data_IF_511309386303
#
_entry.id   IF_511309386303
#
_cell.length_a   1.000
_cell.length_b   1.000
_cell.length_c   1.000
_cell.angle_alpha   90.00
_cell.angle_beta   90.00
_cell.angle_gamma   90.00
#
_symmetry.space_group_name_H-M   'P 1'
#
loop_
_entity.id
_entity.type
_entity.pdbx_description
1 polymer ?
#
# COMPACT_ATOMS: atom_id res chain seq x y z
N UNK A 1 -3.94 4.72 26.91
CA UNK A 1 -5.16 4.33 25.86
C UNK A 1 -6.20 4.62 26.38
N UNK A 2 -7.11 5.60 25.87
CA UNK A 2 -8.51 6.18 26.51
C UNK A 2 -9.36 5.12 25.98
N UNK A 3 -9.92 4.31 27.66
CA UNK A 3 -10.51 3.00 27.10
C UNK A 3 -11.96 3.62 27.67
N UNK A 4 -12.24 5.18 28.04
CA UNK A 4 -13.76 5.34 28.44
C UNK A 4 -14.11 5.44 27.34
N UNK A 5 -13.26 6.28 26.05
CA UNK A 5 -13.87 6.17 24.66
C UNK A 5 -14.78 5.36 23.96
N UNK A 6 -13.26 4.32 24.08
CA UNK A 6 -13.95 2.36 23.50
C UNK A 6 -15.17 2.17 24.48
N UNK A 7 -15.39 2.07 25.59
CA UNK A 7 -16.58 2.12 26.53
C UNK A 7 -17.97 2.68 25.87
N UNK A 8 -17.84 3.93 25.93
CA UNK A 8 -18.69 4.76 25.07
C UNK A 8 -19.36 4.63 24.11
N UNK A 9 -18.36 3.79 22.90
CA UNK A 9 -18.72 3.93 21.72
C UNK A 9 -19.38 2.40 21.70
N UNK A 10 -18.92 1.07 22.47
CA UNK A 10 -19.52 0.22 22.60
C UNK A 10 -21.32 0.11 23.02
N UNK A 11 -21.30 0.94 23.99
CA UNK A 11 -22.59 1.04 24.66
C UNK A 11 -23.24 1.82 23.58
N UNK A 12 -23.03 3.08 22.32
CA UNK A 12 -23.36 3.60 21.51
C UNK A 12 -24.07 2.20 21.02
N UNK A 13 -23.10 1.69 20.32
CA UNK A 13 -23.69 0.67 19.26
C UNK A 13 -24.15 -0.42 19.50
N UNK A 14 -24.28 -0.87 21.14
CA UNK A 14 -24.98 -2.11 21.21
C UNK A 14 -26.87 -1.05 21.96
N UNK A 15 -27.02 0.06 21.92
CA UNK A 15 -28.09 0.70 22.01
C UNK A 15 -29.03 1.33 20.70
N UNK A 16 -28.17 0.82 18.85
CA UNK A 16 -28.91 1.16 17.87
C UNK A 16 -29.79 0.01 17.68
N UNK A 17 -30.65 0.59 17.20
CA UNK A 17 -32.13 -0.25 16.35
C UNK A 17 -31.47 -0.97 15.11
N UNK A 18 -32.45 -1.85 14.90
CA UNK A 18 -31.66 -2.95 13.75
C UNK A 18 -31.84 -2.22 12.39
N UNK A 19 -32.42 -1.35 11.61
CA UNK A 19 -32.16 0.00 11.46
C UNK A 19 -31.15 0.74 11.14
N UNK A 20 -30.54 1.16 12.48
CA UNK A 20 -29.05 2.04 12.57
C UNK A 20 -28.35 1.06 12.47
N UNK A 21 -28.30 -0.26 12.75
CA UNK A 21 -27.18 -1.40 12.65
C UNK A 21 -26.92 -1.39 11.00
N UNK A 22 -28.11 -1.86 10.61
CA UNK A 22 -28.04 -1.93 9.07
C UNK A 22 -27.36 -0.47 7.79
N UNK A 23 -27.65 0.65 8.66
CA UNK A 23 -27.17 1.58 8.06
C UNK A 23 -25.85 2.12 8.35
N UNK A 24 -25.33 1.40 9.69
CA UNK A 24 -23.88 1.45 10.46
C UNK A 24 -23.17 0.25 9.10
N UNK A 25 -23.57 -0.95 9.07
CA UNK A 25 -23.02 -2.15 8.29
C UNK A 25 -22.89 -1.45 6.38
N UNK A 26 -23.52 -0.86 5.90
CA UNK A 26 -23.93 0.14 4.83
C UNK A 26 -22.76 0.95 4.88
N UNK A 27 -22.47 1.46 6.34
CA UNK A 27 -21.29 2.53 5.96
C UNK A 27 -20.22 2.05 5.87
N UNK A 28 -19.56 1.19 6.88
CA UNK A 28 -18.82 0.72 7.07
C UNK A 28 -18.32 -0.87 6.09
N UNK A 29 -18.84 -0.88 5.51
CA UNK A 29 -18.43 -1.66 4.12
C UNK A 29 -18.51 -0.89 3.17
N UNK A 30 -18.67 0.34 2.66
CA UNK A 30 -18.33 1.54 1.93
C UNK A 30 -17.22 2.21 2.96
N UNK A 31 -16.88 2.09 3.74
CA UNK A 31 -15.09 2.50 4.03
C UNK A 31 -14.21 1.62 4.15
N UNK A 32 -14.61 0.32 3.83
CA UNK A 32 -13.90 -0.98 4.03
C UNK A 32 -13.69 -1.78 2.77
N UNK A 33 -14.22 -0.73 1.92
CA UNK A 33 -13.84 -0.91 0.29
C UNK A 33 -12.61 0.32 0.16
N UNK A 34 -11.73 -0.49 1.49
CA UNK A 34 -10.21 -0.09 0.66
C UNK A 34 -10.26 -0.64 -0.46
N UNK A 35 -10.40 0.04 -1.52
CA UNK A 35 -9.40 -0.43 -3.65
C UNK A 35 -8.46 -1.36 -2.63
N UNK A 36 -9.67 -2.70 -2.87
CA UNK A 36 -8.29 -4.05 -3.22
C UNK A 36 -6.96 -3.33 -3.98
N UNK A 37 -5.72 -3.37 -3.40
CA UNK A 37 -4.55 -2.95 -4.34
C UNK A 37 -4.05 -4.27 -5.11
N UNK A 38 -5.04 -4.47 -5.83
CA UNK A 38 -4.74 -6.19 -7.11
C UNK A 38 -3.48 -5.73 -7.27
N UNK A 39 -2.69 -6.45 -6.64
CA UNK A 39 -1.08 -7.21 -6.75
C UNK A 39 -0.40 -6.61 -8.32
N UNK A 40 -0.06 -5.90 -7.95
CA UNK A 40 0.37 -4.64 -9.64
C UNK A 40 1.18 -6.34 -10.29
N UNK A 41 0.40 -5.96 -11.52
CA UNK A 41 0.73 -7.15 -12.00
C UNK A 41 2.46 -6.68 -13.02
N UNK A 42 3.32 -6.41 -12.39
CA UNK A 42 5.08 -6.50 -12.53
C UNK A 42 5.41 -7.18 -13.87
N UNK A 43 4.94 -8.63 -13.95
CA UNK A 43 5.97 -9.43 -14.35
C UNK A 43 5.64 -9.56 -15.98
N UNK A 44 4.45 -8.51 -16.25
CA UNK A 44 4.14 -8.78 -17.77
C UNK A 44 3.90 -7.30 -18.46
N UNK A 45 5.05 -6.04 -17.63
CA UNK A 45 5.19 -5.19 -17.92
C UNK A 45 6.41 -4.94 -19.10
N UNK A 46 6.89 -4.46 -20.12
CA UNK A 46 7.58 -4.10 -21.26
C UNK A 46 8.55 -3.93 -20.45
N UNK A 47 9.02 -3.12 -19.27
CA UNK A 47 10.41 -3.09 -18.70
C UNK A 47 10.55 -4.08 -17.65
N UNK A 48 10.32 -5.01 -17.58
CA UNK A 48 10.38 -5.96 -16.37
C UNK A 48 11.63 -6.97 -17.63
N UNK A 49 12.69 -7.35 -17.24
CA UNK A 49 13.62 -7.65 -17.87
C UNK A 49 14.89 -7.02 -18.89
N UNK A 50 14.21 -5.52 -19.25
CA UNK A 50 15.12 -4.84 -19.82
C UNK A 50 16.41 -4.87 -19.91
N UNK A 51 17.07 -4.94 -18.62
CA UNK A 51 18.41 -5.15 -18.00
C UNK A 51 18.91 -6.66 -17.80
N UNK A 52 18.09 -7.51 -17.39
CA UNK A 52 18.79 -8.52 -17.39
C UNK A 52 20.00 -9.42 -18.18
N UNK A 53 20.41 -8.58 -19.39
CA UNK A 53 21.30 -9.49 -20.65
C UNK A 53 22.91 -7.85 -20.22
N UNK A 54 22.12 -6.93 -19.62
CA UNK A 54 23.05 -6.00 -19.35
C UNK A 54 24.43 -6.35 -18.65
N UNK A 55 25.48 -7.14 -19.25
CA UNK A 55 26.62 -7.72 -17.77
C UNK A 55 27.30 -6.82 -16.76
N UNK A 56 27.27 -5.17 -17.35
CA UNK A 56 27.79 -3.85 -16.48
C UNK A 56 26.44 -4.12 -15.22
N UNK A 57 25.34 -4.48 -15.11
CA UNK A 57 24.52 -4.25 -14.35
C UNK A 57 24.15 -5.66 -13.46
N UNK A 58 25.24 -6.69 -13.73
CA UNK A 58 25.82 -7.82 -12.86
C UNK A 58 25.70 -7.53 -11.22
N UNK A 59 26.63 -6.46 -11.32
CA UNK A 59 26.94 -5.54 -10.17
C UNK A 59 26.31 -4.04 -10.29
N UNK A 60 25.09 -3.70 -9.65
CA UNK A 60 24.18 -2.64 -9.89
C UNK A 60 24.85 -1.79 -9.11
N UNK A 61 25.44 -2.40 -7.85
CA UNK A 61 26.15 -1.04 -6.99
C UNK A 61 27.51 -0.50 -7.87
N UNK A 62 28.35 -1.56 -8.32
CA UNK A 62 29.80 -0.72 -8.56
C UNK A 62 29.43 0.32 -10.29
N UNK A 63 28.38 -0.28 -10.67
CA UNK A 63 27.93 0.65 -11.98
C UNK A 63 27.61 1.93 -11.95
N UNK A 64 26.69 2.24 -10.34
CA UNK A 64 26.00 3.39 -10.16
C UNK A 64 26.83 4.66 -9.60
N UNK A 65 28.05 3.48 -8.79
CA UNK A 65 29.09 3.95 -8.51
C UNK A 65 30.21 5.00 -9.34
N UNK A 66 30.28 3.91 -10.14
CA UNK A 66 31.23 4.33 -11.59
C UNK A 66 30.44 5.56 -12.36
N UNK A 67 29.40 5.61 -12.38
CA UNK A 67 28.28 6.72 -13.19
C UNK A 67 28.19 8.06 -12.54
N UNK A 68 28.34 8.12 -11.48
CA UNK A 68 28.44 8.84 -9.82
C UNK A 68 29.88 9.72 -10.15
N UNK A 69 30.87 9.23 -10.17
CA UNK A 69 32.11 9.55 -10.26
C UNK A 69 32.39 10.36 -11.88
N UNK A 70 31.58 9.55 -13.01
CA UNK A 70 31.42 10.75 -14.39
C UNK A 70 31.10 11.65 -14.55
N UNK A 71 30.08 11.36 -14.26
CA UNK A 71 29.27 12.29 -14.36
C UNK A 71 28.93 13.47 -13.65
N UNK A 72 29.27 13.48 -12.37
CA UNK A 72 28.16 14.18 -11.60
C UNK A 72 29.37 14.32 -10.92
N UNK A 73 30.17 13.85 -10.34
CA UNK A 73 31.12 14.87 -9.32
C UNK A 73 32.30 15.44 -10.58
N UNK A 74 32.20 16.01 -11.63
CA UNK A 74 32.86 17.42 -12.33
C UNK A 74 33.06 17.97 -11.29
#
# INVERSE_FOLDING_TARGET
MNTQLINSLVNIINSLSQEEKHLLDIQLKKTSEAKEVQPLRMKNEPFVGMWQEREDLKDSTEWVRQLRHSEWMS
#
